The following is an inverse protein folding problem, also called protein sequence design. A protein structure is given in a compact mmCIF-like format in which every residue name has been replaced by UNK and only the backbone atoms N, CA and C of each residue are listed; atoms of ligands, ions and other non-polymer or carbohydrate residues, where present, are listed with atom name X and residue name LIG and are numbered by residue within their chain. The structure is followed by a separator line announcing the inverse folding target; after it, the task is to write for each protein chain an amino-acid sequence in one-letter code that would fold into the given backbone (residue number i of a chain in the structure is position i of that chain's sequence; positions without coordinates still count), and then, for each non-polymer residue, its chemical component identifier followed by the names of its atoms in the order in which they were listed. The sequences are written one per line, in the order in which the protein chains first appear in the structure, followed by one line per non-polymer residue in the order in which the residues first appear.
data_IF_242117712021
#
_entry.id   IF_242117712021
#
_cell.length_a   1.000
_cell.length_b   1.000
_cell.length_c   1.000
_cell.angle_alpha   90.00
_cell.angle_beta   90.00
_cell.angle_gamma   90.00
#
_symmetry.space_group_name_H-M   'P 1'
#
loop_
_entity.id
_entity.type
_entity.pdbx_description
1 polymer ?
#
# COMPACT_ATOMS: atom_id res chain seq x y z
N UNK A 1 7.00 -18.14 -0.57
CA UNK A 1 6.24 -17.30 -0.77
C UNK A 1 6.64 -16.01 -0.71
N UNK A 2 5.84 -15.14 -1.71
CA UNK A 2 6.48 -13.75 -2.68
C UNK A 2 5.45 -12.78 -2.56
N UNK A 3 5.95 -11.95 -2.24
CA UNK A 3 4.86 -10.44 -2.23
C UNK A 3 4.94 -9.94 -3.60
N UNK A 4 4.73 -9.34 -3.95
CA UNK A 4 4.42 -8.10 -4.73
C UNK A 4 3.35 -6.89 -4.94
N UNK A 5 4.11 -6.11 -5.29
CA UNK A 5 3.04 -5.06 -5.36
C UNK A 5 2.94 -4.95 -6.78
N UNK A 6 1.90 -4.42 -7.64
CA UNK A 6 1.66 -4.34 -8.65
C UNK A 6 0.58 -2.65 -8.84
N UNK A 7 1.49 -1.90 -9.56
CA UNK A 7 0.91 -0.78 -9.86
C UNK A 7 -0.23 -0.86 -11.30
N UNK A 8 -1.59 -0.72 -11.73
CA UNK A 8 -2.17 -0.53 -13.15
C UNK A 8 -2.84 0.68 -13.14
N UNK A 9 -2.61 1.27 -14.35
CA UNK A 9 -3.22 2.30 -14.81
C UNK A 9 -4.70 2.04 -15.19
N UNK A 10 -5.35 3.32 -15.12
CA UNK A 10 -6.83 3.53 -15.80
C UNK A 10 -7.82 2.64 -16.78
N UNK A 11 -8.32 1.62 -15.42
CA UNK A 11 -8.91 0.75 -15.42
C UNK A 11 -10.66 0.35 -14.69
N UNK A 12 -10.28 1.56 -13.87
CA UNK A 12 -11.38 1.64 -13.02
C UNK A 12 -12.10 2.97 -12.56
N UNK A 13 -13.44 2.95 -12.34
CA UNK A 13 -13.84 3.76 -11.78
C UNK A 13 -13.45 4.82 -10.38
N UNK A 14 -12.66 4.18 -9.99
CA UNK A 14 -12.20 4.32 -8.57
C UNK A 14 -10.79 5.10 -8.92
N UNK A 15 -10.21 4.69 -10.06
CA UNK A 15 -8.84 5.04 -10.11
C UNK A 15 -9.65 6.57 -10.98
N UNK A 16 -10.26 6.36 -11.67
CA UNK A 16 -10.61 7.81 -12.07
C UNK A 16 -10.87 8.49 -11.18
N UNK A 17 -11.77 8.46 -10.08
CA UNK A 17 -11.97 9.22 -8.98
C UNK A 17 -10.88 10.07 -8.35
N UNK A 18 -9.92 9.08 -8.46
CA UNK A 18 -8.56 9.78 -7.66
C UNK A 18 -7.73 10.92 -8.66
N UNK A 19 -7.62 10.49 -10.07
CA UNK A 19 -6.87 11.00 -10.68
C UNK A 19 -6.81 12.38 -10.88
N UNK A 20 -5.48 13.08 -10.59
CA UNK A 20 -5.38 14.74 -10.46
C UNK A 20 -5.98 15.34 -8.99
N UNK A 21 -6.06 14.27 -8.04
CA UNK A 21 -6.34 14.85 -6.77
C UNK A 21 -5.78 14.36 -5.66
N UNK A 22 -5.62 15.34 -4.37
CA UNK A 22 -5.10 14.53 -3.68
C UNK A 22 -5.94 13.15 -2.81
N UNK A 23 -6.73 12.86 -3.34
CA UNK A 23 -7.45 11.77 -2.43
C UNK A 23 -7.02 10.29 -2.65
N UNK A 24 -7.26 9.50 -2.01
CA UNK A 24 -6.85 8.17 -2.13
C UNK A 24 -7.95 7.34 -1.80
N UNK A 25 -7.88 6.20 -1.80
CA UNK A 25 -9.56 5.20 -1.81
C UNK A 25 -8.39 4.12 -1.26
N UNK A 26 -8.50 2.90 0.17
CA UNK A 26 -8.62 2.14 0.55
C UNK A 26 -10.20 1.28 0.21
N UNK A 27 -9.87 -0.03 -0.41
CA UNK A 27 -11.29 -0.46 -1.04
C UNK A 27 -11.04 -2.37 -0.25
N UNK A 28 -12.04 -2.82 0.50
CA UNK A 28 -12.16 -3.63 0.64
C UNK A 28 -13.48 -4.70 0.12
N UNK A 29 -13.32 -5.48 -0.86
CA UNK A 29 -13.85 -6.06 -1.45
C UNK A 29 -14.88 -7.09 -0.75
N UNK A 30 -15.96 -7.35 -0.26
CA UNK A 30 -16.88 -8.45 0.67
C UNK A 30 -17.61 -9.35 -0.40
N UNK A 31 -17.33 -9.69 -1.69
CA UNK A 31 -17.99 -9.75 -3.16
C UNK A 31 -19.69 -9.99 -2.57
N UNK A 32 -20.42 -8.98 -2.14
CA UNK A 32 -21.75 -8.94 -1.87
C UNK A 32 -21.82 -6.63 -1.58
N UNK A 33 -21.03 -6.44 -1.18
CA UNK A 33 -20.70 -4.85 -1.22
C UNK A 33 -18.90 -5.02 -1.17
N UNK A 34 -18.87 -3.34 -1.26
CA UNK A 34 -17.25 -2.81 -0.88
C UNK A 34 -17.42 -1.82 0.77
N UNK A 35 -16.28 -2.09 1.36
CA UNK A 35 -16.06 -0.86 2.51
C UNK A 35 -14.84 -0.30 1.84
N UNK A 36 -15.34 1.52 1.66
CA UNK A 36 -14.73 2.19 1.19
C UNK A 36 -13.99 2.85 2.60
N UNK A 37 -12.39 2.94 2.36
CA UNK A 37 -11.93 4.47 2.98
C UNK A 37 -11.43 5.52 2.22
N UNK A 38 -11.87 6.55 2.00
CA UNK A 38 -11.78 7.40 1.31
C UNK A 38 -10.96 8.60 2.10
N UNK A 39 -9.70 8.90 1.99
CA UNK A 39 -8.97 9.71 2.72
C UNK A 39 -8.31 11.04 1.87
N UNK A 40 -8.73 12.29 2.31
CA UNK A 40 -7.97 13.65 2.17
C UNK A 40 -9.23 13.54 0.87
N UNK A 41 -9.10 15.34 0.29
CA UNK A 41 -10.16 16.14 -0.04
C UNK A 41 -10.09 16.32 -1.83
N UNK A 42 -10.67 15.94 -2.77
CA UNK A 42 -12.04 16.19 -2.16
C UNK A 42 -12.82 14.82 -2.50
N UNK A 43 -13.34 14.49 -0.96
CA UNK A 43 -13.92 13.37 -0.99
C UNK A 43 -15.68 13.16 -1.35
N UNK A 44 -15.77 14.36 -1.35
CA UNK A 44 -17.41 14.31 -1.89
C UNK A 44 -17.55 13.69 -3.22
N UNK A 45 -16.85 14.27 -4.04
CA UNK A 45 -16.59 14.28 -5.93
C UNK A 45 -16.56 12.83 -5.74
N UNK A 46 -15.93 12.12 -5.11
CA UNK A 46 -15.76 10.23 -5.25
C UNK A 46 -16.98 9.75 -4.44
N UNK A 47 -17.22 10.39 -3.19
CA UNK A 47 -18.36 10.03 -2.66
C UNK A 47 -19.51 9.80 -3.65
N UNK A 48 -19.74 10.71 -4.64
CA UNK A 48 -20.70 11.06 -5.98
C UNK A 48 -20.23 10.28 -7.27
N UNK A 49 -19.55 9.68 -7.20
CA UNK A 49 -19.11 9.12 -7.80
C UNK A 49 -19.29 7.60 -7.76
N UNK A 50 -19.29 7.03 -6.61
CA UNK A 50 -19.36 6.04 -5.93
C UNK A 50 -20.81 5.41 -6.14
N UNK A 51 -21.26 6.49 -5.34
CA UNK A 51 -23.15 6.39 -5.37
C UNK A 51 -23.28 6.06 -6.75
N UNK A 52 -22.72 6.98 -8.04
CA UNK A 52 -23.73 6.74 -8.95
C UNK A 52 -22.60 5.04 -9.79
N UNK A 53 -22.12 4.37 -9.36
CA UNK A 53 -21.54 3.29 -9.89
C UNK A 53 -22.28 2.30 -9.06
N UNK A 54 -22.27 2.08 -7.83
CA UNK A 54 -22.35 0.97 -7.07
C UNK A 54 -23.33 1.40 -6.25
N UNK A 55 -23.59 2.48 -5.94
CA UNK A 55 -24.85 3.15 -4.91
C UNK A 55 -23.98 2.87 -3.04
N UNK A 56 -24.55 3.75 -2.43
CA UNK A 56 -24.02 3.76 -0.92
C UNK A 56 -25.15 3.15 -0.16
N UNK A 57 -24.74 2.32 0.70
CA UNK A 57 -26.17 1.93 1.68
C UNK A 57 -25.81 2.70 3.00
N UNK A 58 -24.68 2.93 3.47
CA UNK A 58 -24.36 3.78 4.44
C UNK A 58 -22.81 4.39 4.26
N UNK A 59 -22.58 6.33 4.40
CA UNK A 59 -21.54 6.77 4.83
C UNK A 59 -21.10 7.58 6.11
N UNK A 60 -20.41 7.36 6.68
CA UNK A 60 -19.60 8.09 7.65
C UNK A 60 -18.55 8.67 7.89
N UNK A 61 -18.89 10.05 7.71
CA UNK A 61 -17.60 11.08 7.40
C UNK A 61 -17.32 12.08 8.67
N UNK A 62 -16.05 12.67 8.79
CA UNK A 62 -15.61 13.50 9.54
C UNK A 62 -14.51 14.40 8.51
N UNK A 63 -13.83 14.95 9.30
CA UNK A 63 -12.80 16.26 8.72
C UNK A 63 -11.94 15.85 7.87
N UNK A 64 -11.17 14.52 7.81
CA UNK A 64 -10.12 14.20 7.64
C UNK A 64 -10.73 12.82 6.43
N UNK A 65 -11.40 11.96 6.49
CA UNK A 65 -11.68 11.17 5.98
C UNK A 65 -13.28 10.53 6.07
N UNK A 66 -13.59 9.42 5.08
CA UNK A 66 -15.41 8.95 4.88
C UNK A 66 -14.28 7.85 4.97
N UNK A 67 -15.45 7.31 5.09
CA UNK A 67 -15.99 5.60 4.97
C UNK A 67 -17.05 5.65 4.62
N UNK A 68 -17.31 4.85 3.30
CA UNK A 68 -18.73 4.25 2.78
C UNK A 68 -18.57 2.92 2.62
N UNK A 69 -20.12 2.21 3.00
CA UNK A 69 -20.72 1.08 2.33
C UNK A 69 -21.27 1.07 1.57
N UNK A 70 -20.86 0.39 0.13
CA UNK A 70 -21.63 0.55 -1.15
C UNK A 70 -22.84 -1.07 -0.96
N UNK A 71 -24.46 -0.64 -2.09
CA UNK A 71 -24.82 -1.24 -2.30
C UNK A 71 -24.47 -2.94 -3.17
N UNK A 72 -23.40 -2.87 -4.52
CA UNK A 72 -22.71 -3.58 -4.68
C UNK A 72 -21.45 -3.70 -4.98
N UNK A 73 -20.69 -4.75 -5.14
CA UNK A 73 -19.23 -4.15 -5.48
C UNK A 73 -18.52 -4.10 -6.66
N UNK A 74 -17.66 -3.04 -6.77
CA UNK A 74 -17.22 -2.55 -7.76
C UNK A 74 -16.89 -3.15 -9.00
N UNK A 75 -16.31 -4.60 -8.46
CA UNK A 75 -15.75 -5.67 -9.44
C UNK A 75 -16.99 -6.01 -10.24
N UNK A 76 -17.98 -5.74 -10.00
CA UNK A 76 -19.49 -6.45 -10.87
C UNK A 76 -19.66 -5.56 -12.00
N UNK A 77 -19.05 -4.04 -12.26
CA UNK A 77 -19.64 -3.53 -12.64
C UNK A 77 -18.25 -2.83 -13.30
N UNK A 78 -16.69 -3.37 -13.42
CA UNK A 78 -15.94 -3.06 -14.35
C UNK A 78 -15.15 -4.33 -15.10
N UNK A 79 -14.84 -4.10 -16.04
CA UNK A 79 -13.80 -4.91 -17.03
C UNK A 79 -12.57 -4.67 -16.82
N UNK A 80 -11.82 -5.75 -17.00
CA UNK A 80 -9.95 -5.81 -16.58
C UNK A 80 -10.02 -5.77 -15.58
N UNK A 81 -10.26 -6.69 -14.89
CA UNK A 81 -10.08 -7.27 -13.61
C UNK A 81 -8.97 -8.25 -13.80
N UNK A 82 -8.22 -8.05 -12.60
CA UNK A 82 -6.94 -8.88 -12.20
C UNK A 82 -6.96 -10.18 -11.89
N UNK A 83 -8.42 -9.98 -10.65
CA UNK A 83 -8.55 -11.19 -10.07
C UNK A 83 -8.83 -12.65 -11.00
N UNK A 84 -9.65 -12.72 -12.14
CA UNK A 84 -9.21 -14.09 -13.23
C UNK A 84 -7.71 -14.43 -13.39
N UNK A 85 -6.97 -13.74 -13.54
CA UNK A 85 -5.42 -14.03 -13.82
C UNK A 85 -5.05 -14.70 -12.42
N UNK A 86 -4.90 -14.02 -11.22
CA UNK A 86 -5.01 -14.22 -9.67
C UNK A 86 -4.84 -15.41 -9.65
N UNK A 87 -6.31 -15.31 -9.56
CA UNK A 87 -6.98 -17.56 -9.43
C UNK A 87 -6.84 -18.41 -10.45
N UNK A 88 -6.48 -17.79 -11.83
CA UNK A 88 -5.72 -19.09 -12.56
C UNK A 88 -4.22 -19.47 -12.14
N UNK A 89 -3.15 -18.77 -11.50
CA UNK A 89 -2.51 -18.87 -11.27
C UNK A 89 -1.82 -19.22 -9.43
N UNK A 90 -3.15 -19.32 -9.04
CA UNK A 90 -3.43 -19.26 -7.58
C UNK A 90 -2.28 -18.33 -6.61
N UNK A 91 -2.55 -17.13 -7.42
CA UNK A 91 -2.30 -15.73 -6.43
C UNK A 91 -3.27 -15.39 -5.48
N UNK A 92 -2.85 -15.02 -3.99
CA UNK A 92 -4.05 -14.48 -3.64
C UNK A 92 -3.68 -12.67 -3.82
N UNK A 93 -4.94 -12.23 -3.63
CA UNK A 93 -5.21 -10.85 -3.21
C UNK A 93 -5.28 -10.35 -2.00
N UNK A 94 -4.38 -9.52 -2.20
CA UNK A 94 -4.56 -8.92 -0.19
C UNK A 94 -5.50 -7.67 -0.26
N UNK A 95 -5.74 -7.18 0.55
CA UNK A 95 -6.71 -5.93 0.81
C UNK A 95 -6.02 -5.65 1.78
N UNK A 96 -6.82 -3.57 1.87
CA UNK A 96 -7.61 -3.41 1.08
C UNK A 96 -6.40 -3.13 -0.63
N UNK A 97 -7.01 -2.97 -1.48
CA UNK A 97 -6.99 -2.27 -2.93
C UNK A 97 -6.67 -0.88 -2.37
N UNK A 98 -5.67 0.10 -3.13
CA UNK A 98 -5.29 1.41 -2.88
C UNK A 98 -5.24 1.76 -4.19
N UNK A 99 -6.27 3.03 -4.19
CA UNK A 99 -6.31 4.21 -5.43
C UNK A 99 -5.87 4.93 -5.36
N UNK A 100 -4.78 5.60 -6.01
CA UNK A 100 -3.97 7.08 -5.38
C UNK A 100 -3.78 7.31 -6.98
N UNK A 101 -3.89 8.79 -7.30
CA UNK A 101 -3.78 9.34 -8.35
C UNK A 101 -3.66 8.71 -10.02
N UNK A 102 -5.31 7.95 -10.39
CA UNK A 102 -5.30 7.21 -11.28
C UNK A 102 -4.89 6.13 -11.40
N UNK A 103 -4.46 5.45 -10.51
CA UNK A 103 -3.47 4.34 -10.37
C UNK A 103 -4.28 3.32 -9.27
N UNK A 104 -4.25 1.85 -9.77
CA UNK A 104 -4.76 1.13 -8.51
C UNK A 104 -3.42 0.37 -8.24
N UNK A 105 -3.04 0.60 -7.16
CA UNK A 105 -2.27 -0.52 -6.52
C UNK A 105 -2.49 -1.20 -5.75
N UNK A 106 -2.37 -2.75 -5.99
CA UNK A 106 -3.03 -4.16 -5.08
C UNK A 106 -1.52 -4.74 -5.03
N UNK A 107 -1.57 -5.58 -3.66
CA UNK A 107 -0.59 -6.41 -2.98
C UNK A 107 -1.03 -7.78 -3.63
N UNK A 108 -0.25 -8.76 -4.08
CA UNK A 108 0.06 -10.06 -4.34
C UNK A 108 1.01 -10.80 -3.15
N UNK A 109 -0.08 -11.93 -3.35
CA UNK A 109 0.68 -13.04 -2.63
C UNK A 109 1.23 -14.43 -3.26
N UNK A 110 2.29 -15.03 -3.72
CA UNK A 110 2.13 -16.63 -4.13
C UNK A 110 3.11 -17.48 -3.38
N UNK A 111 2.71 -18.10 -3.86
CA UNK A 111 3.68 -19.39 -3.01
C UNK A 111 4.63 -19.50 -3.69
N UNK A 112 4.54 -19.35 -5.09
CA UNK A 112 5.75 -19.83 -6.38
C UNK A 112 6.12 -18.40 -6.87
N UNK A 113 7.12 -18.45 -7.23
CA UNK A 113 8.23 -17.57 -8.20
C UNK A 113 7.76 -17.40 -9.79
N UNK A 114 7.78 -18.09 -10.16
CA UNK A 114 6.89 -18.90 -11.22
C UNK A 114 5.89 -18.95 -11.63
N UNK A 115 4.38 -19.05 -10.88
CA UNK A 115 3.30 -18.66 -10.93
C UNK A 115 3.04 -17.07 -10.94
N UNK A 116 3.82 -16.40 -10.37
CA UNK A 116 3.57 -14.54 -10.13
C UNK A 116 4.54 -14.07 -11.60
N UNK A 117 5.08 -14.75 -11.25
CA UNK A 117 5.82 -14.58 -13.10
C UNK A 117 4.72 -14.67 -14.52
N UNK A 118 4.20 -16.04 -14.48
CA UNK A 118 3.31 -16.40 -15.59
C UNK A 118 1.90 -15.63 -15.28
N UNK A 119 1.17 -15.15 -14.15
CA UNK A 119 0.20 -14.21 -13.90
C UNK A 119 0.93 -12.90 -14.50
N UNK A 120 1.75 -12.31 -14.48
CA UNK A 120 2.05 -10.99 -14.79
C UNK A 120 2.52 -11.30 -16.29
N UNK A 121 2.54 -11.92 -16.59
CA UNK A 121 2.90 -12.69 -18.65
C UNK A 121 1.64 -12.75 -18.84
N UNK A 122 0.20 -13.12 -18.39
CA UNK A 122 -0.79 -13.30 -19.00
C UNK A 122 -1.43 -11.91 -19.04
N UNK A 123 -1.67 -11.24 -17.49
CA UNK A 123 -2.00 -9.84 -17.79
C UNK A 123 -1.78 -8.75 -18.75
N UNK A 124 0.26 -8.55 -19.02
CA UNK A 124 0.33 -7.91 -20.32
C UNK A 124 -0.16 -8.49 -21.80
N UNK A 125 -0.50 -9.64 -21.80
CA UNK A 125 -0.76 -10.44 -22.96
C UNK A 125 -2.23 -10.41 -22.98
N UNK A 126 -3.32 -9.55 -22.14
CA UNK A 126 -4.50 -9.33 -22.03
C UNK A 126 -4.78 -7.69 -22.59
N UNK A 127 -3.56 -6.85 -22.60
CA UNK A 127 -3.10 -6.08 -22.31
C UNK A 127 -3.43 -5.01 -21.37
N UNK A 128 -3.35 -5.61 -20.10
CA UNK A 128 -3.65 -4.53 -19.62
C UNK A 128 -1.97 -4.23 -18.59
N UNK A 129 -2.30 -2.55 -18.35
CA UNK A 129 -1.19 -1.87 -17.97
C UNK A 129 -0.76 -2.36 -16.58
N UNK A 130 0.15 -3.16 -16.59
CA UNK A 130 0.50 -3.91 -15.30
C UNK A 130 2.18 -2.81 -15.20
N UNK A 131 2.29 -2.61 -14.11
CA UNK A 131 3.98 -2.58 -13.62
C UNK A 131 3.90 -2.74 -12.11
N UNK A 132 5.41 -3.45 -12.37
CA UNK A 132 5.34 -4.06 -10.92
C UNK A 132 6.26 -3.14 -9.98
N UNK A 133 5.41 -2.30 -8.46
CA UNK A 133 6.57 -1.47 -7.98
C UNK A 133 7.73 -2.13 -6.90
N UNK A 134 7.14 -3.62 -6.60
CA UNK A 134 7.83 -3.84 -6.10
C UNK A 134 7.66 -5.96 -5.77
N UNK A 135 8.90 -6.44 -5.64
CA UNK A 135 8.47 -7.99 -5.42
C UNK A 135 9.72 -8.40 -4.33
N UNK A 136 9.41 -9.39 -3.18
CA UNK A 136 9.93 -9.77 -2.55
C UNK A 136 9.68 -10.86 -1.84
N UNK A 137 10.73 -12.05 -1.55
CA UNK A 137 10.45 -12.92 -0.90
C UNK A 137 10.49 -12.92 0.47
N UNK A 138 9.24 -14.02 0.98
CA UNK A 138 9.17 -13.75 2.36
C UNK A 138 9.71 -14.90 3.07
N UNK A 139 10.46 -14.19 4.01
CA UNK A 139 11.33 -15.51 5.53
C UNK A 139 10.44 -16.45 5.68
N UNK A 140 11.16 -17.24 6.46
CA UNK A 140 10.54 -18.63 7.32
C UNK A 140 9.94 -18.16 8.84
N UNK A 141 10.14 -17.19 9.16
CA UNK A 141 9.63 -16.75 10.51
C UNK A 141 8.74 -15.98 9.95
N UNK A 142 7.46 -15.91 11.33
CA UNK A 142 6.23 -16.00 11.43
C UNK A 142 6.61 -13.91 12.39
N UNK A 143 7.13 -14.09 12.90
CA UNK A 143 7.65 -13.01 13.78
C UNK A 143 7.45 -11.69 12.94
N UNK A 144 7.80 -11.32 12.22
CA UNK A 144 8.50 -10.36 11.36
C UNK A 144 7.47 -9.71 9.99
N UNK A 145 6.26 -11.09 9.90
CA UNK A 145 5.08 -10.69 8.71
C UNK A 145 3.73 -10.13 9.26
N UNK A 146 3.78 -9.63 10.54
CA UNK A 146 2.66 -8.47 10.77
C UNK A 146 2.15 -7.93 9.90
N UNK A 147 2.95 -7.10 8.61
CA UNK A 147 2.26 -6.04 8.23
C UNK A 147 2.05 -6.90 6.72
N UNK A 148 1.64 -8.14 6.57
CA UNK A 148 0.66 -8.33 5.35
C UNK A 148 -0.98 -7.97 5.66
N UNK A 149 -1.33 -7.62 6.45
CA UNK A 149 -2.93 -6.92 6.87
C UNK A 149 -2.62 -5.63 7.56
N UNK A 150 -1.75 -5.10 7.47
CA UNK A 150 -1.84 -3.73 7.88
C UNK A 150 -1.97 -2.50 6.23
N UNK A 151 -2.79 -1.74 6.68
CA UNK A 151 -3.28 -0.63 5.40
C UNK A 151 -2.23 -0.01 4.60
N UNK A 152 -2.39 0.57 3.75
CA UNK A 152 -1.35 0.93 2.78
C UNK A 152 -0.63 2.31 3.52
N UNK A 153 -1.60 2.75 4.33
CA UNK A 153 -1.56 4.08 5.12
C UNK A 153 -0.44 3.76 6.40
N UNK A 154 -0.19 2.64 6.84
CA UNK A 154 0.46 2.22 8.32
C UNK A 154 2.28 2.26 8.30
N UNK A 155 2.88 1.80 6.64
CA UNK A 155 4.12 1.94 6.44
C UNK A 155 4.22 3.11 5.56
N UNK A 156 5.00 4.45 5.97
CA UNK A 156 4.95 5.85 5.36
C UNK A 156 5.63 5.30 4.21
N UNK A 157 5.91 6.32 3.48
CA UNK A 157 6.89 6.26 1.85
C UNK A 157 8.26 7.09 2.46
N UNK A 158 9.44 6.22 3.05
CA UNK A 158 10.27 6.84 2.77
C UNK A 158 11.32 6.73 1.60
N UNK A 159 12.06 7.86 1.80
CA UNK A 159 13.15 7.86 0.69
C UNK A 159 14.12 7.18 0.80
N UNK A 160 14.50 6.81 -0.39
CA UNK A 160 15.94 5.21 -0.18
C UNK A 160 17.39 5.61 0.76
N UNK A 161 17.43 6.83 1.15
CA UNK A 161 18.26 7.46 2.16
C UNK A 161 17.73 7.12 3.59
N UNK A 162 16.55 7.33 3.93
CA UNK A 162 15.64 7.05 5.25
C UNK A 162 15.25 5.84 5.27
N UNK A 163 14.86 5.02 4.34
CA UNK A 163 15.40 3.54 4.65
C UNK A 163 16.51 2.94 4.88
N UNK A 164 17.29 3.53 4.51
CA UNK A 164 18.93 2.65 4.44
C UNK A 164 19.58 2.95 5.88
N UNK A 165 19.31 4.64 6.26
CA UNK A 165 19.59 4.57 7.43
C UNK A 165 19.15 4.21 8.82
N UNK A 166 17.74 4.29 8.55
CA UNK A 166 16.99 3.62 9.71
C UNK A 166 16.92 2.18 9.67
N UNK A 167 17.23 1.54 8.90
CA UNK A 167 17.78 0.00 8.27
C UNK A 167 19.08 -0.20 9.11
N UNK A 168 20.02 0.49 9.25
CA UNK A 168 20.98 0.22 9.73
C UNK A 168 21.15 0.87 10.71
N UNK A 169 20.44 1.69 11.34
CA UNK A 169 20.30 1.74 12.83
C UNK A 169 19.92 1.14 13.54
N UNK A 170 18.65 0.42 12.91
CA UNK A 170 18.02 -0.78 13.72
C UNK A 170 18.52 -1.72 14.13
N UNK A 171 19.41 -2.47 12.94
CA UNK A 171 20.01 -3.76 12.76
C UNK A 171 21.05 -3.79 13.80
N UNK A 172 21.62 -2.66 13.85
CA UNK A 172 22.86 -2.30 14.97
C UNK A 172 22.54 -1.90 16.46
N UNK A 173 21.58 -1.62 16.55
CA UNK A 173 20.98 -1.48 17.67
C UNK A 173 20.69 -0.45 18.13
N UNK A 174 20.66 0.51 17.09
CA UNK A 174 21.14 2.19 17.76
C UNK A 174 19.59 2.22 18.43
N UNK A 175 18.91 2.10 18.89
CA UNK A 175 17.08 1.64 19.48
C UNK A 175 17.46 1.03 21.07
N UNK A 176 18.55 0.38 21.12
CA UNK A 176 18.48 -0.46 22.16
C UNK A 176 19.02 0.52 23.56
N UNK A 177 19.06 -0.49 24.83
CA UNK A 177 19.46 0.17 25.89
C UNK A 177 20.06 -1.00 26.77
N UNK A 178 21.81 -1.22 26.88
CA UNK A 178 22.54 0.36 26.08
C UNK A 178 22.67 0.22 24.86
N UNK A 179 22.64 1.22 23.90
CA UNK A 179 22.88 1.19 22.10
C UNK A 179 23.84 0.69 21.41
N UNK A 180 23.89 -0.66 20.56
CA UNK A 180 24.67 -0.90 20.15
C UNK A 180 25.44 -0.33 19.14
N UNK A 181 25.20 0.67 18.62
CA UNK A 181 26.10 1.84 17.22
C UNK A 181 25.49 3.30 17.90
N UNK A 182 26.38 4.52 17.88
CA UNK A 182 26.08 5.17 17.66
C UNK A 182 25.80 6.03 16.24
N UNK A 183 25.28 7.45 16.86
CA UNK A 183 25.21 8.30 14.87
C UNK A 183 26.35 8.86 14.46
N UNK A 184 27.48 8.89 14.79
CA UNK A 184 28.49 8.93 14.38
C UNK A 184 29.41 7.78 13.43
N UNK A 185 28.88 6.45 13.83
CA UNK A 185 29.52 5.17 13.56
C UNK A 185 28.61 5.06 12.30
N UNK A 186 27.38 5.21 12.22
CA UNK A 186 26.42 5.50 11.74
C UNK A 186 26.30 5.92 9.77
N UNK A 187 26.72 7.42 10.53
CA UNK A 187 27.09 8.44 9.61
C UNK A 187 28.79 8.28 8.81
N UNK A 188 29.27 7.52 9.78
CA UNK A 188 30.87 6.66 8.49
C UNK A 188 30.50 6.18 8.07
N UNK A 189 29.40 4.50 8.28
CA UNK A 189 29.65 3.30 7.42
C UNK A 189 28.41 3.96 6.12
N UNK A 190 28.19 5.10 6.70
CA UNK A 190 26.93 5.41 5.05
C UNK A 190 27.42 6.50 4.47
N UNK A 191 28.88 6.94 4.85
CA UNK A 191 29.65 7.88 4.08
C UNK A 191 29.22 9.49 4.04
N UNK A 192 28.54 9.57 5.14
CA UNK A 192 27.89 11.43 5.14
C UNK A 192 28.32 11.83 6.46
N UNK A 193 28.05 13.07 6.49
CA UNK A 193 28.34 13.55 7.79
C UNK A 193 27.27 13.49 8.76
N UNK A 194 27.77 13.17 9.98
CA UNK A 194 26.86 12.98 11.38
C UNK A 194 25.28 13.88 11.11
N UNK A 195 25.57 14.97 11.25
CA UNK A 195 24.55 15.62 11.31
C UNK A 195 23.36 15.60 9.95
N UNK A 196 24.07 14.99 8.64
CA UNK A 196 23.05 14.43 7.94
C UNK A 196 22.29 12.77 8.36
N UNK A 197 23.22 12.31 8.98
CA UNK A 197 22.71 11.08 9.17
C UNK A 197 21.46 11.16 10.04
N UNK A 198 21.80 12.45 11.11
CA UNK A 198 20.91 12.37 12.36
C UNK A 198 19.39 13.12 11.41
N UNK A 199 19.45 13.77 10.37
CA UNK A 199 18.56 14.32 9.62
C UNK A 199 17.81 13.21 8.65
N UNK A 200 18.19 12.10 8.57
CA UNK A 200 17.27 11.19 7.89
C UNK A 200 16.82 10.47 8.54
N UNK A 201 17.55 10.21 9.75
CA UNK A 201 17.20 9.40 10.90
C UNK A 201 15.81 9.80 11.68
N UNK A 202 15.72 11.38 11.78
CA UNK A 202 14.67 11.87 12.07
C UNK A 202 13.46 12.02 11.67
N UNK A 203 13.43 11.89 10.18
CA UNK A 203 12.60 12.39 9.34
C UNK A 203 11.83 10.74 8.98
N UNK A 204 12.91 9.95 9.31
CA UNK A 204 12.96 8.53 8.71
C UNK A 204 11.45 8.11 9.98
N UNK A 205 11.58 8.29 11.38
CA UNK A 205 11.15 8.29 12.12
C UNK A 205 9.77 8.80 12.56
N UNK A 206 9.90 10.37 12.21
CA UNK A 206 8.84 10.92 12.55
C UNK A 206 7.99 10.35 11.23
N UNK A 207 8.03 10.14 9.99
CA UNK A 207 6.89 9.50 9.00
C UNK A 207 6.68 7.79 9.93
N UNK A 208 7.62 7.13 10.18
CA UNK A 208 7.21 6.06 10.83
C UNK A 208 6.24 6.40 11.92
N UNK A 209 6.27 7.42 13.25
CA UNK A 209 5.94 7.56 14.59
C UNK A 209 4.18 8.24 13.68
N UNK A 210 4.25 9.16 12.69
CA UNK A 210 2.81 9.47 12.26
C UNK A 210 2.28 8.71 11.72
N UNK A 211 2.85 7.57 11.12
CA UNK A 211 1.64 6.35 10.82
C UNK A 211 1.32 5.53 11.67
N UNK A 212 1.72 5.16 13.23
CA UNK A 212 1.09 4.66 13.91
C UNK A 212 0.89 5.11 15.21
N UNK A 213 0.43 6.26 15.19
CA UNK A 213 0.48 7.38 16.41
C UNK A 213 -1.07 7.04 16.71
N UNK A 214 -2.15 7.31 16.21
CA UNK A 214 -3.43 6.67 16.34
C UNK A 214 -3.72 6.07 16.27
N UNK A 215 -3.21 5.17 16.45
CA UNK A 215 -2.97 3.27 17.07
C UNK A 215 -2.76 2.50 18.70
N UNK A 216 -2.40 3.80 18.73
CA UNK A 216 -1.72 4.06 20.10
C UNK A 216 -2.48 4.77 21.47
N UNK A 217 -3.73 4.60 21.05
CA UNK A 217 -5.09 5.12 22.02
C UNK A 217 -6.35 4.55 21.92
#
# INVERSE_FOLDING_TARGET
MYEATLQITGHSSYAEATAGTSATIDLWCNQHCDLLHVSREPAMDIAQKVETTVGIQERLENREETVLVTNDCLREHEDGLIEPFLDRHGCLLLYPLHYEDGEKVCRILSISPTALTECFHDLVEADIPVTVKSKRKLGSSVETQRPLLAPHDIVPTLTDRQSEVIHHAFENGYYEIPRGITTEEIATEMGVKRRTAEEHLRRAENKLLASVIDFLN
#
